data_IF_857196870337
#
_entry.id   IF_857196870337
#
_cell.length_a   1.000
_cell.length_b   1.000
_cell.length_c   1.000
_cell.angle_alpha   90.00
_cell.angle_beta   90.00
_cell.angle_gamma   90.00
#
_symmetry.space_group_name_H-M   'P 1'
#
loop_
_entity.id
_entity.type
_entity.pdbx_description
1 polymer ?
#
# COMPACT_ATOMS: atom_id res chain seq x y z
N UNK A 1 -10.16 -10.25 -2.25
CA UNK A 1 -10.03 -8.84 -3.21
C UNK A 1 -11.22 -8.77 -4.32
N UNK A 2 -11.07 -10.17 -5.18
CA UNK A 2 -12.14 -9.62 -6.14
C UNK A 2 -13.64 -10.28 -5.34
N UNK A 3 -14.08 -10.35 -3.74
CA UNK A 3 -15.26 -10.63 -3.77
C UNK A 3 -15.99 -8.88 -3.48
N UNK A 4 -14.65 -8.31 -3.16
CA UNK A 4 -15.08 -6.70 -2.80
C UNK A 4 -15.12 -5.69 -4.19
N UNK A 5 -13.99 -5.78 -4.90
CA UNK A 5 -14.09 -5.53 -5.94
C UNK A 5 -14.38 -5.84 -7.49
N UNK A 6 -14.91 -7.21 -7.91
CA UNK A 6 -15.75 -7.86 -8.79
C UNK A 6 -14.72 -7.95 -9.62
N UNK A 7 -13.24 -8.43 -9.52
CA UNK A 7 -12.31 -8.32 -10.05
C UNK A 7 -11.37 -6.77 -11.01
N UNK A 8 -11.98 -5.77 -10.28
CA UNK A 8 -11.71 -4.58 -10.86
C UNK A 8 -10.56 -4.19 -9.86
N UNK A 9 -9.95 -4.53 -9.76
CA UNK A 9 -8.36 -4.30 -9.04
C UNK A 9 -7.46 -5.41 -9.39
N UNK A 10 -6.36 -4.91 -9.52
CA UNK A 10 -4.90 -5.93 -9.40
C UNK A 10 -4.42 -6.51 -7.77
N UNK A 11 -4.29 -7.44 -7.40
CA UNK A 11 -3.10 -7.81 -6.38
C UNK A 11 -1.74 -6.99 -6.57
N UNK A 12 -1.00 -6.10 -5.73
CA UNK A 12 0.18 -5.41 -5.59
C UNK A 12 0.98 -5.77 -4.47
N UNK A 13 2.23 -6.01 -5.16
CA UNK A 13 3.61 -6.99 -4.36
C UNK A 13 4.78 -5.75 -4.21
N UNK A 14 4.32 -4.50 -4.07
CA UNK A 14 5.34 -3.65 -3.66
C UNK A 14 4.66 -2.36 -3.72
N UNK A 15 5.45 -1.76 -2.74
CA UNK A 15 4.62 0.05 -2.64
C UNK A 15 4.85 0.53 -3.90
N UNK A 16 5.98 0.61 -4.75
CA UNK A 16 5.66 1.02 -6.06
C UNK A 16 4.81 0.41 -7.04
N UNK A 17 3.93 1.02 -7.72
CA UNK A 17 2.72 0.11 -8.20
C UNK A 17 3.63 -0.21 -9.47
N UNK A 18 2.92 -1.73 -9.53
CA UNK A 18 2.85 -2.14 -11.18
C UNK A 18 2.58 -1.37 -12.40
N UNK A 19 3.93 -1.31 -13.29
CA UNK A 19 3.74 -0.25 -14.16
C UNK A 19 4.32 0.89 -13.72
N UNK A 20 4.37 1.37 -13.22
CA UNK A 20 5.08 2.29 -12.56
C UNK A 20 6.78 2.23 -13.09
N UNK A 21 7.99 2.99 -13.33
CA UNK A 21 9.62 2.62 -13.46
C UNK A 21 10.35 2.02 -12.50
N UNK A 22 11.28 1.37 -12.51
CA UNK A 22 11.39 0.50 -11.06
C UNK A 22 10.26 -0.34 -10.69
N UNK A 23 9.23 -0.96 -10.20
CA UNK A 23 8.59 -1.64 -9.62
C UNK A 23 9.33 -3.45 -9.63
N UNK A 24 9.11 -3.56 -8.77
CA UNK A 24 9.48 -5.28 -8.46
C UNK A 24 8.57 -5.76 -8.03
N UNK A 25 8.14 -6.89 -7.71
CA UNK A 25 7.35 -8.13 -7.32
C UNK A 25 7.89 -8.64 -6.05
N UNK A 26 8.66 -8.28 -5.12
CA UNK A 26 9.16 -7.88 -4.26
C UNK A 26 8.33 -9.00 -2.96
N UNK A 27 7.46 -8.60 -2.83
CA UNK A 27 6.53 -9.93 -1.68
C UNK A 27 6.18 -11.04 -3.01
N UNK A 28 6.01 -10.75 -4.15
CA UNK A 28 5.64 -11.89 -4.64
C UNK A 28 6.22 -13.35 -4.06
N UNK A 29 7.47 -12.42 -4.85
CA UNK A 29 9.06 -13.47 -4.39
C UNK A 29 9.02 -14.24 -3.05
N UNK A 30 8.78 -13.62 -2.12
CA UNK A 30 9.38 -13.32 -0.78
C UNK A 30 8.29 -14.41 0.16
N UNK A 31 6.63 -13.81 -0.40
CA UNK A 31 5.84 -14.57 0.61
C UNK A 31 4.95 -14.98 0.14
N UNK A 32 4.14 -16.05 0.45
CA UNK A 32 2.88 -16.82 0.01
C UNK A 32 2.18 -16.97 1.27
N UNK A 33 0.77 -17.19 0.76
CA UNK A 33 -0.41 -16.91 1.40
C UNK A 33 -0.34 -19.11 2.56
N UNK A 34 0.30 -19.08 3.77
CA UNK A 34 0.51 -20.10 4.61
C UNK A 34 0.23 -20.06 5.99
N UNK A 35 -1.09 -20.76 5.81
CA UNK A 35 -1.17 -20.67 7.27
C UNK A 35 -0.72 -21.63 8.59
N UNK A 36 0.29 -22.40 8.14
CA UNK A 36 0.82 -23.51 9.17
C UNK A 36 2.22 -22.61 9.01
N UNK A 37 2.83 -22.14 8.31
CA UNK A 37 3.85 -21.21 8.73
C UNK A 37 3.56 -19.66 9.62
N UNK A 38 2.51 -19.26 8.97
CA UNK A 38 2.31 -18.31 10.14
C UNK A 38 2.08 -18.64 11.20
N UNK A 39 1.18 -19.93 11.52
CA UNK A 39 1.11 -20.08 13.21
C UNK A 39 2.48 -20.77 13.91
N UNK A 40 3.48 -20.98 12.94
CA UNK A 40 4.66 -21.27 13.46
C UNK A 40 5.50 -20.10 13.87
N UNK A 41 5.34 -19.24 12.77
CA UNK A 41 5.91 -17.75 13.48
C UNK A 41 5.32 -17.08 14.69
N UNK A 42 3.44 -17.21 14.84
CA UNK A 42 2.76 -16.91 15.74
C UNK A 42 3.68 -17.49 16.97
N UNK A 43 3.64 -18.84 17.16
CA UNK A 43 4.05 -19.30 18.07
C UNK A 43 5.47 -18.90 18.88
N UNK A 44 6.18 -19.08 17.70
CA UNK A 44 7.54 -18.50 18.01
C UNK A 44 7.51 -17.12 18.52
N UNK A 45 6.66 -16.62 18.79
CA UNK A 45 6.38 -15.05 19.41
C UNK A 45 6.04 -14.93 20.47
N UNK A 46 5.43 -16.11 20.88
CA UNK A 46 4.64 -16.28 22.16
C UNK A 46 3.05 -16.58 22.04
N UNK A 47 2.54 -16.80 21.03
CA UNK A 47 1.16 -16.35 21.46
C UNK A 47 0.40 -17.67 20.57
N UNK A 48 -0.78 -18.26 20.87
CA UNK A 48 -1.37 -19.24 20.51
C UNK A 48 -2.61 -19.44 20.67
N UNK A 49 -3.13 -20.66 20.14
CA UNK A 49 -5.07 -20.63 20.67
C UNK A 49 -5.64 -19.88 21.49
N UNK A 50 -5.12 -20.01 22.87
CA UNK A 50 -5.32 -19.47 24.20
C UNK A 50 -4.88 -17.65 24.58
N UNK A 51 -3.55 -18.33 23.47
CA UNK A 51 -2.79 -16.47 24.54
C UNK A 51 -2.60 -15.50 22.69
N UNK A 52 -4.19 -15.16 22.63
CA UNK A 52 -3.86 -14.80 20.83
C UNK A 52 -3.31 -13.52 21.10
N UNK A 53 -2.36 -13.27 19.61
CA UNK A 53 -1.94 -11.79 19.42
C UNK A 53 -3.61 -10.76 18.91
N UNK A 54 -3.47 -10.02 19.58
CA UNK A 54 -4.90 -8.92 19.45
C UNK A 54 -3.93 -7.58 19.12
N UNK A 55 -4.98 -6.89 18.31
CA UNK A 55 -4.82 -5.44 17.70
C UNK A 55 -6.21 -5.19 16.74
N UNK A 56 -6.28 -3.60 17.20
CA UNK A 56 -7.18 -2.70 16.25
C UNK A 56 -6.87 -2.54 15.20
N UNK A 57 -7.67 -3.24 13.95
CA UNK A 57 -7.57 -2.54 12.43
C UNK A 57 -8.30 -1.30 12.77
N UNK A 58 -7.21 -0.21 12.15
CA UNK A 58 -8.27 1.08 11.81
C UNK A 58 -8.14 1.30 10.39
N UNK A 59 -9.68 1.49 10.47
CA UNK A 59 -9.75 1.92 8.38
C UNK A 59 -10.82 3.20 8.45
N UNK A 60 -10.70 3.41 7.21
CA UNK A 60 -11.63 4.78 7.13
C UNK A 60 -13.10 4.80 6.60
N UNK A 61 -13.94 5.66 7.06
CA UNK A 61 -15.22 5.24 6.46
C UNK A 61 -15.49 5.08 4.73
N UNK A 62 -14.99 5.77 4.00
CA UNK A 62 -14.81 6.07 2.65
C UNK A 62 -13.94 6.85 1.93
N UNK A 63 -12.73 7.29 2.18
CA UNK A 63 -11.99 7.84 1.93
C UNK A 63 -11.35 8.24 0.25
N UNK A 64 -10.80 6.37 0.33
CA UNK A 64 -10.43 5.43 -0.74
C UNK A 64 -11.74 4.90 -1.28
N UNK A 65 -12.59 4.91 -1.28
CA UNK A 65 -13.81 4.12 -1.47
C UNK A 65 -14.89 3.86 -0.40
N UNK A 66 -15.90 3.43 -1.34
CA UNK A 66 -17.36 2.66 0.02
C UNK A 66 -16.85 1.42 0.41
N UNK A 67 -16.01 0.83 -0.17
CA UNK A 67 -15.44 -0.86 -0.26
C UNK A 67 -14.92 -0.87 1.30
N UNK A 68 -13.92 0.09 2.19
CA UNK A 68 -12.79 0.30 2.78
C UNK A 68 -13.46 -0.73 4.50
N UNK A 69 -14.85 -0.61 4.53
CA UNK A 69 -14.97 -1.42 5.50
C UNK A 69 -15.21 -3.10 5.02
N UNK A 70 -15.47 -3.37 3.97
CA UNK A 70 -15.37 -5.48 3.67
C UNK A 70 -14.02 -4.97 3.33
N UNK A 71 -12.95 -4.27 2.90
CA UNK A 71 -11.72 -4.71 3.33
C UNK A 71 -11.20 -5.18 4.55
N UNK A 72 -11.26 -3.99 5.56
CA UNK A 72 -10.93 -4.22 7.02
C UNK A 72 -11.71 -5.99 6.87
N UNK A 73 -12.92 -6.04 6.89
CA UNK A 73 -13.56 -7.10 7.03
C UNK A 73 -12.56 -8.45 6.55
N UNK A 74 -12.15 -8.48 5.31
CA UNK A 74 -11.82 -9.51 4.29
C UNK A 74 -10.10 -9.76 5.00
N UNK A 75 -9.54 -8.62 5.41
CA UNK A 75 -8.39 -8.92 6.46
C UNK A 75 -8.26 -9.15 7.54
N UNK A 76 -9.26 -9.08 8.37
CA UNK A 76 -9.43 -9.93 9.93
C UNK A 76 -10.11 -11.09 9.53
N UNK A 77 -10.98 -11.47 8.66
CA UNK A 77 -11.00 -12.48 8.28
C UNK A 77 -9.94 -13.72 8.16
N UNK A 78 -8.91 -13.18 7.27
CA UNK A 78 -8.07 -14.27 6.77
C UNK A 78 -6.62 -13.78 7.86
N UNK A 79 -6.31 -12.93 8.36
CA UNK A 79 -6.07 -13.20 9.69
C UNK A 79 -6.04 -13.58 11.04
N UNK A 80 -7.75 -13.85 10.67
CA UNK A 80 -8.37 -14.69 12.37
C UNK A 80 -8.34 -16.24 12.01
N UNK A 81 -8.14 -16.59 10.35
CA UNK A 81 -7.59 -18.21 10.25
C UNK A 81 -6.78 -18.85 10.71
N UNK A 82 -6.12 -18.18 11.38
CA UNK A 82 -4.68 -18.30 11.82
C UNK A 82 -5.06 -19.45 13.13
N UNK A 83 -6.62 -18.70 13.49
CA UNK A 83 -7.05 -18.90 15.22
C UNK A 83 -6.27 -18.46 16.28
N UNK A 84 -5.17 -18.08 15.77
CA UNK A 84 -4.16 -17.32 17.27
C UNK A 84 -3.91 -15.36 16.72
N UNK A 85 -4.75 -15.18 16.04
CA UNK A 85 -5.04 -13.50 15.82
C UNK A 85 -6.60 -13.56 16.40
N UNK A 86 -6.48 -11.86 16.60
CA UNK A 86 -7.75 -11.66 17.27
C UNK A 86 -8.11 -10.39 16.57
N UNK A 87 -8.51 -9.93 15.52
CA UNK A 87 -9.08 -8.23 15.22
C UNK A 87 -10.10 -7.60 15.43
N UNK A 88 -9.49 -5.85 15.92
CA UNK A 88 -10.94 -5.40 16.31
C UNK A 88 -11.43 -4.67 15.37
N UNK A 89 -11.78 -4.35 14.50
CA UNK A 89 -12.17 -3.13 13.73
C UNK A 89 -12.70 -1.80 14.15
N UNK A 90 -12.31 -0.59 13.92
CA UNK A 90 -12.75 0.31 14.41
C UNK A 90 -12.24 1.81 13.19
N UNK A 91 -13.44 2.25 12.80
CA UNK A 91 -13.17 3.72 11.90
C UNK A 91 -12.94 4.56 12.57
N UNK A 92 -12.41 5.44 11.84
CA UNK A 92 -12.57 7.01 12.24
C UNK A 92 -12.43 7.90 11.14
N UNK A 93 -13.51 8.97 11.15
CA UNK A 93 -13.54 10.27 10.20
C UNK A 93 -12.22 10.76 9.36
N UNK A 94 -12.18 10.93 8.29
CA UNK A 94 -10.36 11.02 7.86
C UNK A 94 -9.64 12.45 8.68
N UNK A 95 -10.18 13.40 9.00
CA UNK A 95 -9.42 14.30 9.55
C UNK A 95 -8.90 14.26 10.63
N UNK A 96 -9.81 13.28 11.53
CA UNK A 96 -9.36 12.51 12.65
C UNK A 96 -8.41 11.56 12.78
N UNK A 97 -8.75 10.83 11.75
CA UNK A 97 -7.45 9.08 11.25
C UNK A 97 -6.33 9.56 10.88
N UNK A 98 -6.30 10.91 10.11
CA UNK A 98 -4.85 11.39 9.88
C UNK A 98 -4.08 12.24 10.78
N UNK A 99 -4.57 12.85 11.94
CA UNK A 99 -4.05 12.93 12.88
C UNK A 99 -3.90 11.97 14.01
N UNK A 100 -4.68 11.30 13.80
CA UNK A 100 -4.41 10.07 14.84
C UNK A 100 -3.07 8.73 14.63
N UNK A 101 -3.00 8.60 13.44
CA UNK A 101 -2.08 7.86 12.58
C UNK A 101 -0.46 8.84 12.64
N UNK A 102 -1.09 10.14 12.49
CA UNK A 102 0.54 11.15 12.64
C UNK A 102 1.27 11.15 13.84
N UNK A 103 0.30 10.88 14.89
CA UNK A 103 0.33 10.85 16.41
C UNK A 103 0.92 9.44 17.02
N UNK A 104 1.02 8.30 15.89
CA UNK A 104 1.52 7.43 16.29
C UNK A 104 0.38 6.01 17.59
N UNK A 105 -0.86 6.79 16.97
CA UNK A 105 -1.67 6.62 18.02
C UNK A 105 -2.33 4.87 17.33
N UNK A 106 -2.12 4.61 16.10
CA UNK A 106 -2.97 3.46 15.75
C UNK A 106 -1.37 2.03 15.35
N UNK A 107 -1.65 0.99 15.92
CA UNK A 107 -1.20 -0.04 15.68
C UNK A 107 -1.06 -0.94 14.22
N UNK A 108 -2.04 -0.80 14.27
CA UNK A 108 -2.03 -1.04 12.76
C UNK A 108 -3.25 -0.40 11.81
N UNK A 109 -3.03 -0.44 10.59
CA UNK A 109 -4.44 0.74 10.04
C UNK A 109 -4.42 0.44 8.49
N UNK A 110 -5.33 0.72 7.54
CA UNK A 110 -5.74 0.87 6.33
C UNK A 110 -5.24 2.49 5.88
N UNK A 111 -4.63 2.36 4.51
CA UNK A 111 -4.58 3.86 4.08
C UNK A 111 -4.07 3.22 2.71
N UNK A 112 -4.41 4.21 1.73
CA UNK A 112 -4.32 4.24 -0.15
C UNK A 112 -3.66 5.16 0.08
N UNK A 113 -2.89 5.33 -1.54
CA UNK A 113 -2.71 6.43 -1.97
C UNK A 113 -2.45 6.96 -3.78
N UNK A 114 -2.69 8.34 -3.81
CA UNK A 114 -2.95 8.47 -5.34
C UNK A 114 -1.31 9.05 -5.69
N UNK A 115 -0.95 9.24 -6.59
CA UNK A 115 0.35 9.83 -7.05
C UNK A 115 0.45 11.36 -6.58
N UNK A 116 1.19 11.82 -6.63
CA UNK A 116 0.82 13.37 -6.51
C UNK A 116 2.22 13.31 -7.84
N UNK A 117 2.72 12.56 -7.85
CA UNK A 117 3.50 13.12 -9.71
C UNK A 117 4.15 11.41 -10.35
N UNK A 118 4.37 11.47 -11.10
CA UNK A 118 4.44 9.99 -12.31
C UNK A 118 6.35 9.99 -11.57
N UNK A 119 6.60 9.53 -10.57
CA UNK A 119 8.15 8.84 -10.28
C UNK A 119 8.07 8.10 -8.72
N UNK A 120 8.88 6.89 -9.03
CA UNK A 120 8.72 5.79 -7.52
C UNK A 120 9.88 6.55 -6.71
N UNK A 121 9.83 8.15 -6.70
CA UNK A 121 10.02 8.75 -5.38
C UNK A 121 8.80 8.88 -4.83
N UNK A 122 8.05 9.54 -5.17
CA UNK A 122 6.50 9.85 -4.39
C UNK A 122 5.80 8.29 -3.53
N UNK A 123 6.30 7.70 -3.66
CA UNK A 123 6.11 5.74 -3.06
C UNK A 123 7.06 5.65 -2.19
N UNK A 124 8.16 6.17 -2.43
CA UNK A 124 9.14 6.00 -1.36
C UNK A 124 9.52 7.20 -0.24
N UNK A 125 9.90 7.95 -0.63
CA UNK A 125 10.22 9.46 0.13
C UNK A 125 9.15 9.82 1.17
N UNK A 126 7.90 9.42 1.04
CA UNK A 126 6.78 10.14 1.81
C UNK A 126 6.85 8.87 3.08
N UNK A 127 6.67 7.46 2.17
CA UNK A 127 6.43 6.26 3.17
C UNK A 127 6.81 6.25 3.85
N UNK A 128 8.66 6.11 3.72
CA UNK A 128 9.86 5.34 4.71
C UNK A 128 10.98 6.14 5.32
N UNK A 129 11.14 7.51 4.54
CA UNK A 129 12.60 7.77 4.83
C UNK A 129 11.98 8.69 6.35
N UNK A 130 12.97 8.27 6.97
CA UNK A 130 12.52 8.74 8.86
C UNK A 130 13.55 9.87 9.10
N UNK A 131 14.60 10.33 8.81
CA UNK A 131 15.04 11.39 8.83
C UNK A 131 14.43 12.86 8.26
N UNK A 132 13.87 12.59 7.72
CA UNK A 132 12.55 13.94 6.72
C UNK A 132 11.57 13.82 7.52
N UNK A 133 11.44 13.11 8.38
CA UNK A 133 9.78 12.91 8.99
C UNK A 133 9.05 12.53 8.34
N UNK A 134 9.08 11.67 6.83
CA UNK A 134 7.88 10.99 5.27
C UNK A 134 7.49 10.02 6.57
N UNK A 135 8.09 9.39 7.08
CA UNK A 135 7.45 7.60 7.72
C UNK A 135 6.87 8.02 8.91
N UNK A 136 7.15 8.57 9.49
CA UNK A 136 6.59 9.53 10.99
C UNK A 136 5.23 9.82 10.63
N UNK A 137 5.21 10.79 9.35
CA UNK A 137 3.95 11.98 8.80
C UNK A 137 3.01 10.61 8.06
N UNK A 138 3.50 9.85 7.42
CA UNK A 138 2.36 8.64 7.20
C UNK A 138 2.36 7.25 8.25
N UNK A 139 2.57 8.08 9.38
CA UNK A 139 2.32 6.57 10.17
C UNK A 139 2.85 5.33 10.24
N UNK A 140 4.18 4.98 9.43
CA UNK A 140 4.67 3.99 9.94
C UNK A 140 6.02 3.69 10.71
N UNK A 141 6.40 5.45 10.49
CA UNK A 141 7.26 5.49 11.96
C UNK A 141 8.82 4.81 11.71
N UNK A 142 8.63 3.76 10.26
CA UNK A 142 9.82 3.27 9.64
C UNK A 142 11.01 4.16 10.17
N UNK A 143 11.96 3.58 10.58
CA UNK A 143 13.57 3.86 10.53
C UNK A 143 14.02 2.66 10.21
N UNK A 144 14.86 3.18 8.76
CA UNK A 144 16.51 2.41 8.34
C UNK A 144 17.20 3.15 7.94
N UNK A 145 18.39 3.42 8.36
CA UNK A 145 19.69 4.75 8.03
C UNK A 145 20.35 3.97 6.54
N UNK A 146 19.39 2.80 6.32
CA UNK A 146 20.12 2.34 4.90
C UNK A 146 19.15 2.64 4.00
N UNK A 147 17.76 2.32 4.22
CA UNK A 147 16.92 2.74 3.18
C UNK A 147 16.60 4.22 2.77
N UNK A 148 17.07 5.37 4.11
CA UNK A 148 17.20 6.40 4.13
C UNK A 148 18.35 7.09 2.63
N UNK A 149 19.22 6.49 3.09
CA UNK A 149 20.34 6.44 1.97
C UNK A 149 20.07 6.56 0.81
N UNK A 150 19.76 4.86 0.54
CA UNK A 150 18.81 4.69 -0.90
C UNK A 150 18.02 5.62 -1.32
N UNK A 151 16.97 5.83 -0.61
CA UNK A 151 16.04 6.80 -1.03
C UNK A 151 16.83 8.47 -1.50
N UNK A 152 17.38 8.79 -1.05
CA UNK A 152 18.47 9.78 -1.33
C UNK A 152 19.43 9.52 -2.38
N UNK A 153 20.29 8.71 -2.67
CA UNK A 153 20.92 8.35 -3.60
C UNK A 153 19.96 8.32 -5.16
N UNK A 154 18.93 7.49 -5.09
CA UNK A 154 18.06 7.10 -6.32
C UNK A 154 17.54 9.04 -6.41
N UNK A 155 17.34 9.45 -6.09
CA UNK A 155 17.11 11.11 -6.15
C UNK A 155 18.12 11.88 -7.23
N UNK A 156 19.12 11.58 -7.00
CA UNK A 156 20.18 12.19 -7.35
C UNK A 156 20.74 11.39 -8.72
N UNK A 157 20.12 9.93 -9.02
CA UNK A 157 20.70 9.26 -10.03
C UNK A 157 19.75 9.66 -11.39
N UNK A 158 20.00 9.53 -12.77
CA UNK A 158 19.17 10.17 -14.05
C UNK A 158 18.02 9.25 -14.22
N UNK A 159 17.05 9.85 -14.77
CA UNK A 159 15.51 9.49 -14.88
C UNK A 159 15.72 8.29 -15.89
N UNK A 160 15.19 6.93 -15.29
CA UNK A 160 15.04 5.79 -16.19
C UNK A 160 16.35 5.18 -16.35
N UNK A 161 17.40 5.49 -15.04
CA UNK A 161 19.11 5.07 -15.67
C UNK A 161 18.66 3.33 -14.93
N UNK A 162 19.79 2.66 -15.17
CA UNK A 162 19.84 1.12 -14.89
C UNK A 162 20.15 1.31 -13.40
N UNK A 163 21.06 2.34 -13.12
CA UNK A 163 21.81 2.26 -11.77
C UNK A 163 20.32 2.77 -10.85
N UNK A 164 19.12 3.72 -10.90
CA UNK A 164 18.42 4.02 -10.28
C UNK A 164 17.40 3.08 -10.33
N UNK A 165 17.19 2.05 -11.79
CA UNK A 165 16.77 0.86 -11.34
C UNK A 165 16.84 -0.28 -10.05
N UNK A 166 18.08 -0.26 -10.18
CA UNK A 166 18.78 -1.52 -9.11
C UNK A 166 18.34 -0.70 -7.71
N UNK A 167 19.08 0.48 -7.48
CA UNK A 167 18.78 1.32 -5.78
C UNK A 167 17.24 1.35 -5.56
N UNK A 168 16.54 1.52 -6.41
CA UNK A 168 14.72 1.24 -6.41
C UNK A 168 14.67 -0.39 -5.80
N UNK A 169 14.91 -1.63 -6.52
CA UNK A 169 15.10 -2.54 -6.35
C UNK A 169 15.30 -2.68 -4.72
N UNK A 170 16.67 -2.27 -4.47
CA UNK A 170 17.18 -2.26 -3.14
C UNK A 170 16.38 -1.94 -1.74
N UNK A 171 15.58 -0.81 -2.24
CA UNK A 171 14.60 -0.14 -1.05
C UNK A 171 13.51 -1.25 -0.94
N UNK A 172 12.87 -1.60 -2.39
CA UNK A 172 11.66 -2.64 -2.20
C UNK A 172 11.79 -3.77 -1.26
N UNK A 173 13.21 -4.27 -1.89
CA UNK A 173 14.09 -5.70 -1.41
C UNK A 173 14.01 -5.09 0.55
N UNK A 174 14.20 -4.04 1.00
CA UNK A 174 14.36 -4.07 2.25
C UNK A 174 12.77 -3.65 2.84
N UNK A 175 12.27 -2.71 1.86
CA UNK A 175 10.67 -2.72 2.90
C UNK A 175 9.85 -4.41 2.76
N UNK A 176 10.38 -5.23 1.80
CA UNK A 176 9.55 -6.57 1.63
C UNK A 176 10.16 -7.22 2.78
N UNK A 177 11.53 -7.31 3.14
CA UNK A 177 11.70 -7.62 4.51
C UNK A 177 11.47 -7.10 6.01
N UNK A 178 11.67 -5.92 5.85
CA UNK A 178 10.92 -5.20 7.32
C UNK A 178 9.53 -5.00 7.17
N UNK A 179 9.01 -5.19 6.58
CA UNK A 179 7.67 -4.86 6.18
C UNK A 179 6.53 -3.77 7.23
N UNK A 180 7.09 -2.46 6.96
CA UNK A 180 6.47 -1.49 7.56
C UNK A 180 4.96 -1.39 6.75
N UNK A 181 5.09 -1.61 5.81
CA UNK A 181 3.90 -1.76 5.27
C UNK A 181 3.55 -3.25 4.21
N UNK A 182 2.49 -3.46 4.19
CA UNK A 182 1.60 -4.33 3.65
C UNK A 182 0.65 -4.08 2.15
N UNK A 183 1.45 -3.84 0.98
CA UNK A 183 0.75 -3.77 -0.06
C UNK A 183 -0.07 -4.64 -0.15
N UNK A 184 -1.14 -4.81 -0.82
CA UNK A 184 -2.65 -5.29 -1.14
C UNK A 184 -3.16 -5.05 -2.56
N UNK A 185 -3.77 -4.46 -3.19
CA UNK A 185 -3.83 -4.09 -4.26
C UNK A 185 -3.92 -2.88 -4.79
N UNK A 186 -3.75 -2.51 -6.21
CA UNK A 186 -4.12 -1.41 -7.13
C UNK A 186 -5.33 -1.35 -7.95
N UNK A 187 -5.91 -0.11 -8.40
CA UNK A 187 -6.69 0.28 -9.07
C UNK A 187 -6.44 0.43 -10.34
N UNK A 188 -6.83 -0.26 -11.51
CA UNK A 188 -6.71 -0.11 -12.79
C UNK A 188 -8.05 1.27 -13.12
N UNK A 189 -7.35 2.01 -13.98
CA UNK A 189 -8.15 3.07 -14.54
C UNK A 189 -9.25 2.28 -15.59
N UNK A 190 -10.75 2.73 -15.13
CA UNK A 190 -11.85 2.48 -15.97
C UNK A 190 -12.49 3.22 -16.53
N UNK A 191 -13.02 3.59 -18.12
CA UNK A 191 -14.30 4.69 -17.94
C UNK A 191 -15.21 4.16 -19.03
N UNK A 192 -16.06 4.51 -18.50
CA UNK A 192 -17.45 4.27 -19.12
C UNK A 192 -17.70 5.43 -20.38
N UNK A 193 -17.94 5.19 -21.42
CA UNK A 193 -18.29 6.26 -21.98
C UNK A 193 -19.44 5.82 -23.75
N UNK A 194 -20.59 6.87 -23.73
CA UNK A 194 -21.33 6.34 -24.72
C UNK A 194 -20.66 6.20 -26.25
N UNK A 195 -21.02 5.46 -27.12
CA UNK A 195 -20.37 5.04 -28.49
C UNK A 195 -20.16 6.74 -29.43
N UNK A 196 -21.36 7.72 -28.63
CA UNK A 196 -21.21 8.95 -29.30
C UNK A 196 -19.82 9.68 -29.24
N UNK A 197 -19.16 9.58 -28.00
CA UNK A 197 -18.23 10.21 -27.45
C UNK A 197 -16.85 9.64 -28.14
N UNK A 198 -15.79 10.62 -28.75
CA UNK A 198 -14.75 9.96 -28.60
C UNK A 198 -13.57 10.76 -28.11
N UNK A 199 -12.54 10.66 -28.31
CA UNK A 199 -11.13 11.71 -27.84
C UNK A 199 -11.43 11.35 -26.45
N UNK A 200 -11.44 10.17 -25.77
CA UNK A 200 -11.36 9.47 -24.66
C UNK A 200 -9.74 9.29 -24.42
N UNK A 201 -9.11 9.63 -23.51
CA UNK A 201 -7.88 9.47 -23.11
C UNK A 201 -7.89 8.66 -21.70
N UNK A 202 -7.42 7.64 -21.25
CA UNK A 202 -7.10 7.33 -19.58
C UNK A 202 -4.83 7.53 -19.81
N UNK A 203 -4.82 8.53 -18.95
CA UNK A 203 -3.19 8.70 -18.82
C UNK A 203 -2.45 8.34 -17.52
N UNK A 204 -1.66 8.01 -17.36
CA UNK A 204 -0.62 7.61 -15.69
C UNK A 204 -0.88 9.08 -14.94
N UNK A 205 -1.09 10.21 -15.24
CA UNK A 205 -1.64 11.13 -14.55
C UNK A 205 -2.90 11.09 -13.89
N UNK A 206 -3.62 10.28 -13.88
CA UNK A 206 -5.11 9.96 -13.61
C UNK A 206 -6.13 11.41 -13.67
N UNK A 207 -5.63 12.40 -14.36
CA UNK A 207 -6.28 13.38 -14.81
C UNK A 207 -7.35 12.68 -15.83
N UNK A 208 -8.45 13.08 -15.69
CA UNK A 208 -9.73 13.23 -17.28
C UNK A 208 -8.81 14.13 -18.06
N UNK A 209 -8.60 14.17 -19.18
CA UNK A 209 -8.40 15.03 -20.39
C UNK A 209 -10.03 15.63 -20.90
N UNK A 210 -10.64 16.58 -20.41
CA UNK A 210 -12.08 16.88 -20.84
C UNK A 210 -11.52 17.67 -22.44
N UNK A 211 -10.58 18.31 -22.69
CA UNK A 211 -10.50 19.57 -23.78
C UNK A 211 -10.09 18.05 -25.27
N UNK A 212 -10.22 16.73 -24.59
CA UNK A 212 -9.88 16.12 -26.12
C UNK A 212 -11.16 15.28 -26.55
N UNK A 213 -11.88 15.33 -25.82
CA UNK A 213 -13.36 14.76 -26.23
C UNK A 213 -14.20 15.41 -27.20
N UNK A 214 -15.06 14.49 -27.56
CA UNK A 214 -15.59 15.15 -29.33
C UNK A 214 -17.01 14.21 -29.07
N UNK A 215 -17.72 14.70 -29.23
CA UNK A 215 -19.48 14.24 -29.55
C UNK A 215 -19.80 14.27 -31.10
N UNK A 216 -20.28 13.37 -31.68
CA UNK A 216 -20.56 13.09 -32.83
C UNK A 216 -21.66 12.47 -33.35
#
# INVERSE_FOLDING_TARGET
MSTVFLDSVDPLYSLIPSGMFGHTDVFKTRYSRNIAAAQALLTQAGFSTTNKLRFTLWYTPVRYGSTEADVATLVKQALEQTGMVSVTLQSQEWLVYRQSFRLGQFSVFLLGWFPDYLDPDDYTYPFLHYASGGSASFGSWYQNDSVDTLINLQATQPIASTQRAQTLSQIQDALANDVPYLPLWQTSQQVVYKPSISGVILDQSQFFRYFTLRVS
#
